data_IF_847025235619
#
_entry.id   IF_847025235619
#
_cell.length_a   1.000
_cell.length_b   1.000
_cell.length_c   1.000
_cell.angle_alpha   90.00
_cell.angle_beta   90.00
_cell.angle_gamma   90.00
#
_symmetry.space_group_name_H-M   'P 1'
#
loop_
_entity.id
_entity.type
_entity.pdbx_description
1 polymer ?
#
# COMPACT_ATOMS: atom_id res chain seq x y z
N UNK A 1 -14.34 -17.13 13.51
CA UNK A 1 -13.24 -16.78 13.13
C UNK A 1 -12.31 -16.91 13.55
N UNK A 2 -10.67 -17.96 13.60
CA UNK A 2 -9.81 -17.58 14.64
C UNK A 2 -8.61 -16.39 14.87
N UNK A 3 -8.00 -16.09 15.74
CA UNK A 3 -7.16 -14.86 15.68
C UNK A 3 -6.38 -14.92 14.61
N UNK A 4 -5.81 -16.56 14.23
CA UNK A 4 -4.81 -16.41 13.12
C UNK A 4 -5.58 -15.97 12.28
N UNK A 5 -6.50 -15.89 11.59
CA UNK A 5 -6.98 -16.05 10.40
C UNK A 5 -7.70 -14.54 9.96
N UNK A 6 -7.45 -13.84 11.42
CA UNK A 6 -7.93 -12.30 11.21
C UNK A 6 -6.69 -11.64 11.13
N UNK A 7 -5.88 -11.78 11.36
CA UNK A 7 -4.10 -11.47 10.91
C UNK A 7 -3.52 -11.82 9.79
N UNK A 8 -4.11 -13.09 9.34
CA UNK A 8 -3.53 -12.97 8.02
C UNK A 8 -4.16 -12.34 6.44
N UNK A 9 -5.82 -12.27 7.09
CA UNK A 9 -6.71 -11.76 6.60
C UNK A 9 -6.49 -9.90 6.66
N UNK A 10 -5.74 -9.67 7.50
CA UNK A 10 -5.26 -7.99 7.46
C UNK A 10 -3.80 -8.11 6.86
N UNK A 11 -3.07 -9.33 7.14
CA UNK A 11 -1.49 -9.19 6.34
C UNK A 11 -1.68 -9.47 4.39
N UNK A 12 -2.76 -10.08 4.31
CA UNK A 12 -3.33 -10.08 2.72
C UNK A 12 -3.71 -8.52 2.46
N UNK A 13 -4.42 -7.97 3.24
CA UNK A 13 -4.56 -6.60 2.40
C UNK A 13 -3.69 -5.59 2.44
N UNK A 14 -3.44 -6.07 3.10
CA UNK A 14 -1.71 -5.06 3.79
C UNK A 14 -0.92 -4.85 2.15
N UNK A 15 -0.26 -6.88 2.00
CA UNK A 15 0.61 -6.89 0.78
C UNK A 15 -0.45 -6.52 -0.22
N UNK A 16 -1.80 -6.51 -0.79
CA UNK A 16 -2.72 -6.08 -2.23
C UNK A 16 -2.73 -4.38 -2.03
N UNK A 17 -2.37 -3.98 -0.93
CA UNK A 17 -2.31 -2.35 -1.04
C UNK A 17 -1.25 -1.66 -1.27
N UNK A 18 -0.09 -2.42 -1.06
CA UNK A 18 0.95 -2.33 -1.51
C UNK A 18 1.47 -2.15 -2.88
N UNK A 19 1.15 -3.69 -3.31
CA UNK A 19 1.26 -4.09 -4.52
C UNK A 19 0.53 -2.65 -5.78
N UNK A 20 -0.56 -2.13 -5.33
CA UNK A 20 -1.23 -1.50 -5.96
C UNK A 20 -0.72 -0.16 -5.99
N UNK A 21 -0.40 0.37 -4.66
CA UNK A 21 0.69 1.31 -4.77
C UNK A 21 1.81 1.27 -4.87
N UNK A 22 2.85 0.47 -5.42
CA UNK A 22 3.95 0.44 -6.00
C UNK A 22 3.63 0.29 -7.80
N UNK A 23 2.24 0.31 -8.10
CA UNK A 23 1.91 -0.02 -9.60
C UNK A 23 1.99 1.73 -10.28
N UNK A 24 1.02 2.45 -9.20
CA UNK A 24 0.51 3.73 -9.17
C UNK A 24 2.37 4.48 -9.48
N UNK A 25 3.24 4.20 -8.37
CA UNK A 25 4.54 4.68 -8.45
C UNK A 25 5.29 4.35 -9.50
N UNK A 26 5.27 3.23 -10.40
CA UNK A 26 5.87 2.94 -11.25
C UNK A 26 5.20 2.95 -12.66
N UNK A 27 3.58 3.61 -12.66
CA UNK A 27 3.21 4.33 -13.79
C UNK A 27 3.78 5.44 -14.12
N UNK A 28 3.94 6.35 -12.83
CA UNK A 28 4.38 7.76 -12.35
C UNK A 28 5.52 7.62 -13.02
N UNK A 29 6.43 6.60 -12.73
CA UNK A 29 7.83 6.68 -13.23
C UNK A 29 8.41 6.54 -14.42
N UNK A 30 7.35 5.38 -15.01
CA UNK A 30 7.10 5.65 -16.77
C UNK A 30 7.25 6.46 -17.47
N UNK A 31 5.76 7.24 -16.81
CA UNK A 31 5.44 8.71 -17.62
C UNK A 31 6.59 9.55 -17.58
N UNK A 32 7.08 10.11 -16.78
CA UNK A 32 8.26 11.05 -16.62
C UNK A 32 9.28 10.71 -16.93
N UNK A 33 9.47 9.09 -17.38
CA UNK A 33 10.68 9.03 -18.72
C UNK A 33 10.15 8.89 -20.05
N UNK A 34 8.86 8.82 -20.06
CA UNK A 34 8.35 9.27 -21.27
C UNK A 34 8.55 10.56 -21.81
N UNK A 35 8.79 11.52 -20.68
CA UNK A 35 8.34 13.19 -20.82
C UNK A 35 6.97 13.24 -20.47
N UNK A 36 6.15 12.79 -20.17
CA UNK A 36 4.87 12.82 -19.54
C UNK A 36 4.24 13.56 -18.29
N UNK A 37 3.09 13.98 -17.73
CA UNK A 37 2.99 14.42 -16.26
C UNK A 37 2.57 12.91 -15.97
N UNK A 38 3.03 13.06 -14.13
CA UNK A 38 2.57 12.15 -13.66
C UNK A 38 0.72 12.08 -13.34
N UNK A 39 -0.37 11.07 -13.56
CA UNK A 39 -1.21 10.61 -13.06
C UNK A 39 -1.77 10.50 -11.90
N UNK A 40 -0.79 10.02 -10.80
CA UNK A 40 -1.34 9.65 -9.65
C UNK A 40 -0.83 10.44 -8.46
N UNK A 41 -1.62 11.43 -7.87
CA UNK A 41 -0.95 12.60 -7.07
C UNK A 41 -1.59 12.09 -6.12
N UNK A 42 -1.19 12.99 -4.43
CA UNK A 42 -1.83 12.47 -3.32
C UNK A 42 -3.36 11.89 -2.90
N UNK A 43 -4.09 12.63 -3.63
CA UNK A 43 -5.05 12.59 -3.81
C UNK A 43 -5.51 11.35 -4.31
N UNK A 44 -4.88 10.35 -5.25
CA UNK A 44 -5.02 9.09 -5.75
C UNK A 44 -4.44 8.23 -4.82
N UNK A 45 -3.09 8.76 -4.25
CA UNK A 45 -2.51 7.52 -3.16
C UNK A 45 -4.02 7.65 -1.77
N UNK A 46 -3.96 8.82 -1.31
CA UNK A 46 -5.07 9.00 -0.37
C UNK A 46 -6.15 7.94 -0.56
N UNK A 47 -7.09 8.18 -1.72
CA UNK A 47 -8.34 7.26 -2.28
C UNK A 47 -7.73 5.95 -2.04
N UNK A 48 -6.43 5.71 -2.31
CA UNK A 48 -6.17 3.74 -2.21
C UNK A 48 -5.99 3.45 -0.69
N UNK A 49 -5.75 4.67 0.40
CA UNK A 49 -5.51 4.41 1.71
C UNK A 49 -6.78 4.25 2.19
N UNK A 50 -7.75 4.91 1.77
CA UNK A 50 -9.36 4.99 2.21
C UNK A 50 -9.72 3.57 1.53
N UNK A 51 -9.61 3.15 0.84
CA UNK A 51 -10.24 2.17 -0.08
C UNK A 51 -9.86 1.00 0.95
N UNK A 52 -8.92 0.57 1.60
CA UNK A 52 -8.05 -0.65 2.30
C UNK A 52 -8.12 -0.30 3.93
N UNK A 53 -8.55 1.27 4.60
CA UNK A 53 -8.54 1.07 5.74
C UNK A 53 -9.68 0.51 6.65
N UNK A 54 -10.78 0.24 6.06
CA UNK A 54 -11.90 -0.34 6.52
C UNK A 54 -11.70 -2.35 6.77
N UNK A 55 -10.62 -2.10 6.08
CA UNK A 55 -10.09 -3.61 6.33
C UNK A 55 -9.20 -4.05 6.95
N UNK A 56 -8.11 -3.34 6.94
CA UNK A 56 -6.83 -3.63 7.77
C UNK A 56 -7.20 -2.81 9.35
N UNK A 57 -7.88 -1.64 9.33
CA UNK A 57 -8.13 -0.87 10.29
C UNK A 57 -7.18 0.12 10.55
N UNK A 58 -8.07 1.42 10.96
CA UNK A 58 -7.06 2.62 11.02
C UNK A 58 -5.65 2.71 11.56
N UNK A 59 -5.36 1.50 12.50
CA UNK A 59 -4.71 2.04 13.28
C UNK A 59 -3.22 0.87 13.22
N UNK A 60 -3.59 -0.32 11.91
CA UNK A 60 -2.31 -1.18 11.48
C UNK A 60 -1.68 -0.33 10.41
N UNK A 61 -1.84 0.93 10.26
CA UNK A 61 -0.53 1.81 9.51
C UNK A 61 0.08 2.50 10.31
N UNK A 62 1.40 2.83 10.45
CA UNK A 62 2.34 2.09 9.41
C UNK A 62 3.49 1.69 10.03
N UNK A 63 3.35 0.40 10.23
CA UNK A 63 4.77 -0.70 11.29
C UNK A 63 5.30 -1.22 10.50
N UNK A 64 4.80 -1.71 9.33
CA UNK A 64 5.56 -2.93 8.62
C UNK A 64 6.26 -2.70 7.47
N UNK A 65 6.94 -1.73 7.70
CA UNK A 65 8.26 -1.13 6.97
C UNK A 65 9.08 -1.52 7.80
N UNK A 66 9.16 -1.51 8.83
CA UNK A 66 10.14 -1.83 10.23
C UNK A 66 10.53 -3.43 10.35
N UNK A 67 9.94 -4.52 9.62
CA UNK A 67 10.14 -5.68 9.67
C UNK A 67 11.11 -6.17 8.94
N UNK A 68 11.38 -5.51 7.32
CA UNK A 68 12.36 -5.50 6.43
C UNK A 68 14.01 -5.03 6.68
N UNK A 69 13.84 -3.71 8.02
CA UNK A 69 14.98 -3.42 8.42
C UNK A 69 15.50 -3.88 9.70
N UNK A 70 14.89 -4.38 10.25
CA UNK A 70 15.77 -5.52 11.39
C UNK A 70 16.56 -6.82 11.07
N UNK A 71 16.84 -7.25 9.87
CA UNK A 71 17.72 -8.02 9.31
C UNK A 71 19.01 -7.86 8.69
N UNK A 72 19.47 -6.88 8.98
CA UNK A 72 21.12 -6.23 8.12
C UNK A 72 21.62 -5.70 9.19
#
# INVERSE_FOLDING_TARGET
>A
MKKENKIVFVMAQIALMNCERAGMEAENTYRLNCGQSIIYGDEAFQSLYDKYAPLIGRNAFPEMFILSERET
#
